data_IF_065453732917
#
_entry.id   IF_065453732917
#
_cell.length_a   1.000
_cell.length_b   1.000
_cell.length_c   1.000
_cell.angle_alpha   90.00
_cell.angle_beta   90.00
_cell.angle_gamma   90.00
#
_symmetry.space_group_name_H-M   'P 1'
#
loop_
_entity.id
_entity.type
_entity.pdbx_description
1 polymer ?
#
# COMPACT_ATOMS: atom_id res chain seq x y z
N UNK A 1 6.06 18.35 5.68
CA UNK A 1 6.08 17.37 4.73
C UNK A 1 4.79 16.88 4.75
N UNK A 2 4.28 16.63 3.62
CA UNK A 2 3.01 15.97 3.17
C UNK A 2 3.45 14.38 3.58
N UNK A 3 2.89 13.61 4.46
CA UNK A 3 2.92 12.42 4.71
C UNK A 3 2.33 11.73 3.15
N UNK A 4 3.01 10.17 3.00
CA UNK A 4 3.21 10.40 1.53
C UNK A 4 1.92 9.45 1.51
N UNK A 5 0.99 9.08 1.04
CA UNK A 5 0.06 8.10 0.52
C UNK A 5 0.14 7.02 0.59
N UNK A 6 -0.74 6.13 1.21
CA UNK A 6 -0.88 4.22 1.10
C UNK A 6 0.18 4.36 -0.03
N UNK A 7 -1.32 4.69 -1.26
CA UNK A 7 -0.17 4.40 -2.79
C UNK A 7 1.27 4.51 -3.14
N UNK A 8 1.32 5.80 -2.41
CA UNK A 8 2.84 6.34 -2.65
C UNK A 8 3.46 5.29 -2.13
N UNK A 9 3.69 4.81 -0.57
CA UNK A 9 4.33 3.90 0.00
C UNK A 9 4.18 2.52 -0.64
N UNK A 10 3.26 2.20 -1.10
CA UNK A 10 3.46 0.74 -1.55
C UNK A 10 4.09 1.18 -3.07
N UNK A 11 3.91 2.02 -4.19
CA UNK A 11 4.87 2.32 -5.26
C UNK A 11 5.94 2.47 -5.03
N UNK A 12 6.43 3.16 -4.23
CA UNK A 12 7.95 3.28 -3.86
C UNK A 12 8.82 2.10 -3.40
N UNK A 13 8.09 0.91 -2.33
CA UNK A 13 8.76 -0.32 -2.37
C UNK A 13 9.32 -0.86 -3.15
N UNK A 14 7.46 -1.23 -4.32
CA UNK A 14 7.59 -1.67 -5.06
C UNK A 14 8.63 -1.97 -5.97
N UNK A 15 9.20 -0.68 -5.98
CA UNK A 15 10.39 0.09 -6.92
C UNK A 15 11.39 -0.34 -6.52
N UNK A 16 11.89 0.72 -5.15
CA UNK A 16 12.86 -0.20 -4.64
C UNK A 16 12.77 -1.87 -4.77
N UNK A 17 12.06 -2.77 -4.69
CA UNK A 17 12.25 -4.07 -4.81
C UNK A 17 12.03 -4.59 -6.17
N UNK A 18 12.68 -3.45 -6.82
CA UNK A 18 12.55 -3.85 -8.58
C UNK A 18 11.43 -4.78 -9.02
N UNK A 19 10.43 -4.86 -8.18
CA UNK A 19 8.84 -5.91 -9.18
C UNK A 19 8.19 -5.12 -9.61
N UNK A 20 7.50 -5.81 -10.63
CA UNK A 20 6.45 -5.48 -11.71
C UNK A 20 4.90 -5.33 -10.39
N UNK A 21 4.07 -4.53 -10.88
CA UNK A 21 2.38 -4.67 -10.66
C UNK A 21 2.06 -6.11 -10.85
N UNK A 22 2.14 -6.94 -11.76
CA UNK A 22 1.84 -8.36 -11.57
C UNK A 22 2.97 -9.12 -10.35
N UNK A 23 4.40 -9.35 -10.77
CA UNK A 23 5.11 -10.04 -9.75
C UNK A 23 4.16 -9.38 -8.64
N UNK A 24 4.32 -8.48 -8.20
CA UNK A 24 3.39 -7.65 -6.45
C UNK A 24 2.13 -8.19 -6.43
N UNK A 25 1.13 -8.92 -7.24
CA UNK A 25 -0.05 -9.05 -7.51
C UNK A 25 -0.04 -10.76 -7.20
N UNK A 26 0.84 -11.19 -7.68
CA UNK A 26 1.53 -12.44 -7.26
C UNK A 26 1.75 -13.59 -5.59
N UNK A 27 2.83 -12.33 -5.65
CA UNK A 27 3.20 -12.57 -4.19
C UNK A 27 2.51 -12.34 -2.75
N UNK A 28 1.82 -10.69 -3.11
CA UNK A 28 0.28 -10.90 -2.06
C UNK A 28 -0.68 -11.31 -2.25
N UNK A 29 -1.16 -12.03 -3.31
CA UNK A 29 -2.27 -12.54 -3.85
C UNK A 29 -3.34 -11.74 -3.58
N UNK A 30 -2.73 -10.01 -4.15
CA UNK A 30 -3.90 -9.03 -4.59
C UNK A 30 -3.97 -8.88 -5.76
N UNK A 31 -5.16 -8.46 -6.43
CA UNK A 31 -5.29 -8.76 -7.40
C UNK A 31 -4.90 -7.29 -8.38
N UNK A 32 -3.84 -7.50 -9.68
CA UNK A 32 -3.08 -6.88 -10.40
C UNK A 32 -4.13 -5.42 -10.52
N UNK A 33 -5.33 -5.53 -10.71
CA UNK A 33 -6.54 -4.11 -10.78
C UNK A 33 -6.71 -3.04 -9.58
N UNK A 34 -6.40 -3.90 -8.45
CA UNK A 34 -6.76 -3.24 -6.48
C UNK A 34 -5.11 -2.84 -6.83
N UNK A 35 -4.21 -3.24 -6.98
CA UNK A 35 -3.42 -2.49 -6.68
C UNK A 35 -2.85 -1.56 -7.07
N UNK A 36 -3.19 -1.64 -8.81
CA UNK A 36 -2.78 -0.56 -9.70
C UNK A 36 -4.43 0.90 -8.84
N UNK A 37 -5.31 0.85 -8.86
CA UNK A 37 -6.29 1.52 -8.00
C UNK A 37 -5.57 2.11 -6.63
N UNK A 38 -4.75 1.23 -5.71
CA UNK A 38 -4.26 1.37 -4.99
C UNK A 38 -3.18 2.63 -5.28
N UNK A 39 -1.94 2.08 -6.10
CA UNK A 39 -0.79 3.15 -6.19
C UNK A 39 -1.99 4.47 -7.58
N UNK A 40 -2.89 4.80 -7.98
CA UNK A 40 -3.37 5.51 -8.34
C UNK A 40 -3.85 6.54 -7.31
N UNK A 41 -3.82 6.18 -6.02
CA UNK A 41 -5.28 6.50 -5.03
C UNK A 41 -6.72 6.84 -5.00
N UNK A 42 -6.86 6.00 -6.17
CA UNK A 42 -7.98 5.43 -6.70
C UNK A 42 -9.22 4.49 -5.32
N UNK A 43 -8.17 3.98 -4.37
CA UNK A 43 -8.35 3.45 -2.92
C UNK A 43 -7.62 4.00 -2.14
N UNK A 44 -8.63 5.02 -1.37
CA UNK A 44 -7.99 5.66 -0.11
C UNK A 44 -8.31 4.61 0.97
N UNK A 45 -8.79 3.70 1.36
CA UNK A 45 -8.84 2.79 2.40
C UNK A 45 -8.71 1.35 1.89
N UNK A 46 -7.66 0.33 1.57
CA UNK A 46 -7.56 -0.56 1.03
C UNK A 46 -8.03 -1.52 2.71
N UNK A 47 -8.90 -2.27 2.90
CA UNK A 47 -8.80 -3.51 4.22
C UNK A 47 -8.18 -3.93 4.51
N UNK A 48 -7.61 -3.88 6.10
CA UNK A 48 -6.81 -4.46 6.66
C UNK A 48 -6.20 -5.86 6.21
N UNK A 49 -6.58 -6.38 6.08
CA UNK A 49 -6.18 -8.10 5.34
C UNK A 49 -5.05 -7.43 4.04
N UNK A 50 -5.76 -6.74 2.89
CA UNK A 50 -4.95 -6.42 1.98
C UNK A 50 -3.75 -5.58 2.44
N UNK A 51 -3.81 -4.41 3.31
CA UNK A 51 -2.60 -3.96 4.26
C UNK A 51 -1.64 -4.86 4.17
N UNK A 52 -2.22 -6.01 5.24
CA UNK A 52 -1.49 -7.01 5.66
C UNK A 52 -0.79 -7.52 5.29
N UNK A 53 -1.15 -8.04 3.65
CA UNK A 53 -0.70 -8.91 2.68
C UNK A 53 0.37 -8.23 1.68
N UNK A 54 0.32 -6.79 1.50
CA UNK A 54 1.49 -5.73 0.98
C UNK A 54 2.33 -5.54 1.67
N UNK A 55 1.93 -5.54 3.26
CA UNK A 55 3.30 -4.98 4.09
C UNK A 55 4.52 -6.30 4.58
N UNK A 56 3.85 -7.66 4.30
CA UNK A 56 4.74 -8.97 4.32
C UNK A 56 5.48 -8.94 3.15
N UNK A 57 4.90 -8.39 1.76
CA UNK A 57 6.07 -8.40 0.46
C UNK A 57 6.88 -7.52 0.65
N UNK A 58 6.60 -6.41 0.88
CA UNK A 58 7.30 -5.36 0.60
C UNK A 58 7.96 -4.73 1.52
N UNK A 59 7.74 -5.57 2.83
CA UNK A 59 9.02 -5.45 4.15
C UNK A 59 8.49 -3.44 4.32
N UNK A 60 7.30 -3.50 4.59
CA UNK A 60 7.30 -2.09 5.01
C UNK A 60 7.38 -1.91 6.52
N UNK A 61 8.04 -0.61 6.85
CA UNK A 61 8.31 0.03 8.43
C UNK A 61 7.06 0.36 8.99
N UNK A 62 7.03 -0.39 10.06
CA UNK A 62 6.15 -0.05 11.35
C UNK A 62 5.26 0.86 11.20
N UNK A 63 6.33 2.35 11.33
CA UNK A 63 5.62 3.66 11.56
C UNK A 63 4.86 3.74 10.31
N UNK A 64 5.13 3.86 9.30
CA UNK A 64 4.46 4.14 8.15
C UNK A 64 3.12 3.53 8.19
N UNK A 65 2.99 2.20 8.76
CA UNK A 65 1.47 1.37 8.87
C UNK A 65 0.56 2.32 8.94
N UNK A 66 1.30 2.60 10.56
CA UNK A 66 0.73 3.15 12.01
C UNK A 66 0.08 4.56 11.42
N UNK A 67 0.64 5.67 11.25
CA UNK A 67 0.30 6.70 10.33
C UNK A 67 -0.88 6.44 9.71
N UNK A 68 -0.85 5.35 8.58
CA UNK A 68 -1.80 5.52 7.15
C UNK A 68 -2.91 5.20 8.27
N UNK A 69 -3.15 4.44 9.72
CA UNK A 69 -4.62 4.44 9.92
C UNK A 69 -4.92 5.11 10.72
N UNK A 70 -4.28 6.18 11.14
CA UNK A 70 -4.78 7.29 12.02
C UNK A 70 -5.06 8.55 11.49
N UNK A 71 -4.87 8.78 10.33
CA UNK A 71 -5.40 10.02 9.44
C UNK A 71 -6.72 9.96 8.76
N UNK A 72 -7.01 8.22 9.01
CA UNK A 72 -8.51 8.36 8.38
C UNK A 72 -9.81 8.54 9.44
N UNK A 73 -9.50 8.66 10.87
CA UNK A 73 -9.95 8.99 12.41
C UNK A 73 -10.57 10.62 12.58
N UNK A 74 -9.88 11.17 11.97
CA UNK A 74 -10.14 12.70 12.03
C UNK A 74 -10.40 13.74 10.68
N UNK A 75 -11.82 12.61 9.66
CA UNK A 75 -12.50 13.28 9.18
C UNK A 75 -13.80 12.79 9.60
N UNK A 76 -14.86 14.16 9.85
CA UNK A 76 -15.97 13.66 10.20
C UNK A 76 -16.62 13.53 9.08
#
# INVERSE_FOLDING_TARGET
>A
MSLLSLGDLINQYREKANITLSQLAELSGVSKTVLAKIEKGETKQPAFTTWKKLSGVLELPYPFIISSFIETADNP
#
